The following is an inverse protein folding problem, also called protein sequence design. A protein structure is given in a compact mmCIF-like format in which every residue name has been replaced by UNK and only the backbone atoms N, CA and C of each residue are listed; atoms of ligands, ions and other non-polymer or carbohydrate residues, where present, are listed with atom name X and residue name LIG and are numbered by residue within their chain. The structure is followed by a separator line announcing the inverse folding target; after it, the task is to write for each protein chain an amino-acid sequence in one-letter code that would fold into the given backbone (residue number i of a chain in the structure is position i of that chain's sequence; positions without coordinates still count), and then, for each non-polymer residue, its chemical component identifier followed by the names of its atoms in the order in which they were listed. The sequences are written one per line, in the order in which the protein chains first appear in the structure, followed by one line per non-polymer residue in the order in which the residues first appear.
data_IF_671233310001
#
_entry.id   IF_671233310001
#
_cell.length_a   1.000
_cell.length_b   1.000
_cell.length_c   1.000
_cell.angle_alpha   90.00
_cell.angle_beta   90.00
_cell.angle_gamma   90.00
#
_symmetry.space_group_name_H-M   'P 1'
#
loop_
_entity.id
_entity.type
_entity.pdbx_description
1 polymer ?
#
# COMPACT_ATOMS: atom_id res chain seq x y z
N UNK A 1 -10.17 -15.84 -27.98
CA UNK A 1 -11.13 -15.33 -26.99
C UNK A 1 -10.95 -14.80 -26.32
N UNK A 2 -10.71 -13.34 -26.26
CA UNK A 2 -10.79 -12.36 -25.60
C UNK A 2 -11.48 -12.64 -23.95
N UNK A 3 -11.25 -13.70 -23.14
CA UNK A 3 -11.66 -13.09 -21.82
C UNK A 3 -11.33 -12.13 -21.07
N UNK A 4 -12.11 -11.11 -21.14
CA UNK A 4 -12.04 -9.71 -20.59
C UNK A 4 -11.39 -9.57 -19.32
N UNK A 5 -10.51 -8.73 -19.23
CA UNK A 5 -9.89 -8.55 -17.85
C UNK A 5 -10.27 -8.89 -16.62
N UNK A 6 -12.00 -8.78 -16.03
CA UNK A 6 -12.99 -8.69 -15.36
C UNK A 6 -13.89 -10.18 -15.38
N UNK A 7 -13.34 -10.95 -16.17
CA UNK A 7 -14.51 -12.29 -16.68
C UNK A 7 -14.25 -13.05 -15.62
N UNK A 8 -13.42 -12.77 -14.55
CA UNK A 8 -13.70 -13.69 -12.84
C UNK A 8 -13.18 -12.71 -11.88
N UNK A 9 -13.76 -11.39 -12.59
CA UNK A 9 -13.85 -10.29 -10.82
C UNK A 9 -14.97 -11.07 -9.88
N UNK A 10 -14.97 -11.03 -8.66
CA UNK A 10 -15.53 -11.49 -7.48
C UNK A 10 -15.57 -10.01 -6.63
N UNK A 11 -16.56 -10.09 -5.43
CA UNK A 11 -16.34 -9.08 -4.54
C UNK A 11 -15.15 -8.97 -3.49
N UNK A 12 -14.09 -10.33 -3.32
CA UNK A 12 -13.33 -10.29 -2.55
C UNK A 12 -12.16 -10.09 -3.24
N UNK A 13 -12.08 -9.42 -4.80
CA UNK A 13 -11.02 -8.61 -5.24
C UNK A 13 -11.32 -7.17 -4.88
N UNK A 14 -12.15 -6.15 -4.51
CA UNK A 14 -12.04 -5.53 -4.18
C UNK A 14 -11.30 -4.64 -3.14
N UNK A 15 -10.85 -5.50 -1.87
CA UNK A 15 -10.22 -5.15 -1.20
C UNK A 15 -8.12 -4.87 -1.72
N UNK A 16 -7.99 -6.22 -2.24
CA UNK A 16 -6.63 -5.33 -2.93
C UNK A 16 -6.53 -5.12 -4.22
N UNK A 17 -7.25 -4.74 -5.38
CA UNK A 17 -7.90 -3.96 -6.14
C UNK A 17 -7.49 -2.61 -5.50
N UNK A 18 -8.46 -1.87 -4.48
CA UNK A 18 -8.33 -0.75 -3.86
C UNK A 18 -7.00 -0.36 -3.42
N UNK A 19 -6.45 -1.30 -2.63
CA UNK A 19 -5.36 -1.20 -1.87
C UNK A 19 -3.71 -1.23 -3.47
N UNK A 20 -3.64 -2.12 -4.28
CA UNK A 20 -2.81 -1.97 -5.57
C UNK A 20 -2.90 -0.12 -6.25
N UNK A 21 -4.18 0.11 -6.39
CA UNK A 21 -4.72 1.50 -7.45
C UNK A 21 -4.39 2.68 -5.81
N UNK A 22 -4.69 2.77 -4.57
CA UNK A 22 -3.86 3.28 -3.88
C UNK A 22 -2.75 3.07 -3.75
N UNK A 23 -1.35 2.60 -3.67
CA UNK A 23 -0.07 2.52 -3.80
C UNK A 23 0.41 2.28 -4.81
N UNK A 24 0.00 2.56 -6.23
CA UNK A 24 0.16 2.78 -7.66
C UNK A 24 0.32 4.24 -7.70
N UNK A 25 -0.83 5.15 -7.32
CA UNK A 25 -0.91 6.40 -7.55
C UNK A 25 -0.60 6.86 -6.65
N UNK A 26 -0.99 6.65 -5.20
CA UNK A 26 -0.12 7.27 -3.62
C UNK A 26 1.25 6.88 -3.96
N UNK A 27 1.95 6.04 -4.45
CA UNK A 27 3.27 5.97 -4.14
C UNK A 27 3.94 7.07 -5.56
N UNK A 28 3.48 7.86 -6.34
CA UNK A 28 3.80 8.80 -7.15
C UNK A 28 3.32 10.15 -6.45
N UNK A 29 2.70 10.29 -5.47
CA UNK A 29 2.44 11.38 -4.69
C UNK A 29 4.15 12.17 -4.65
N UNK A 30 4.67 11.81 -4.32
CA UNK A 30 6.52 12.27 -3.82
C UNK A 30 6.67 13.16 -5.04
N UNK A 31 6.67 12.43 -5.61
CA UNK A 31 7.54 13.46 -7.14
C UNK A 31 6.45 14.27 -7.57
N UNK A 32 5.22 14.55 -7.09
CA UNK A 32 4.59 15.46 -7.14
C UNK A 32 4.68 16.66 -6.26
N UNK A 33 4.06 16.01 -5.58
CA UNK A 33 3.95 16.62 -4.23
C UNK A 33 4.71 16.10 -3.00
N UNK A 34 5.68 16.06 -2.31
CA UNK A 34 6.53 15.90 -1.57
C UNK A 34 5.93 15.96 -0.18
N UNK A 35 6.17 17.15 0.31
CA UNK A 35 5.54 17.86 1.57
C UNK A 35 3.85 17.16 1.54
N UNK A 36 2.85 16.93 0.57
CA UNK A 36 1.47 16.47 1.07
C UNK A 36 1.56 15.17 0.85
N UNK A 37 2.37 14.48 0.48
CA UNK A 37 2.45 12.83 1.00
C UNK A 37 3.18 12.34 2.00
N UNK A 38 4.34 13.48 2.75
CA UNK A 38 4.73 12.90 3.90
C UNK A 38 3.47 13.70 5.24
N UNK A 39 2.48 14.48 4.34
CA UNK A 39 1.63 15.15 5.64
C UNK A 39 0.55 13.82 5.47
N UNK A 40 0.05 13.12 4.26
CA UNK A 40 -0.67 11.86 4.10
C UNK A 40 -0.32 11.06 4.81
N UNK A 41 1.07 10.59 4.57
CA UNK A 41 1.54 9.28 5.37
C UNK A 41 1.15 9.51 6.97
N UNK A 42 1.46 10.74 7.59
CA UNK A 42 0.72 11.30 8.64
C UNK A 42 2.26 11.47 9.84
N UNK A 43 3.30 12.25 9.43
CA UNK A 43 4.50 12.73 10.01
C UNK A 43 4.37 14.57 10.27
N UNK A 44 5.07 14.79 11.13
CA UNK A 44 4.64 15.88 11.49
C UNK A 44 5.18 17.37 10.32
N UNK A 45 4.85 18.54 10.35
CA UNK A 45 5.03 19.09 9.50
C UNK A 45 6.72 19.66 9.53
N UNK A 46 7.32 19.69 10.35
CA UNK A 46 9.00 19.46 10.61
C UNK A 46 9.73 18.66 9.51
N UNK A 47 8.83 17.42 9.61
CA UNK A 47 9.36 16.55 8.31
C UNK A 47 9.25 16.86 7.26
N UNK A 48 7.48 17.07 6.91
CA UNK A 48 7.10 17.87 5.77
C UNK A 48 7.72 18.78 5.18
N UNK A 49 8.39 19.62 5.79
CA UNK A 49 9.48 20.82 5.16
C UNK A 49 10.70 20.26 5.16
N UNK A 50 11.59 19.31 5.30
CA UNK A 50 12.29 18.80 4.80
C UNK A 50 12.82 18.20 3.60
N UNK A 51 13.61 18.97 2.83
CA UNK A 51 13.63 18.78 1.21
C UNK A 51 14.64 17.53 1.38
N UNK A 52 15.55 17.50 2.17
CA UNK A 52 16.17 15.95 2.60
C UNK A 52 15.01 14.62 2.62
N UNK A 53 14.50 14.78 3.61
CA UNK A 53 13.31 14.05 3.70
C UNK A 53 12.33 13.80 2.39
N UNK A 54 12.19 15.13 1.48
CA UNK A 54 11.49 14.66 0.15
C UNK A 54 12.03 13.81 -0.74
N UNK A 55 13.49 14.04 -1.16
CA UNK A 55 13.91 13.23 -1.67
C UNK A 55 13.95 11.49 -1.51
N UNK A 56 14.11 11.24 0.05
CA UNK A 56 14.02 10.14 0.55
C UNK A 56 12.48 9.11 0.40
N UNK A 57 11.54 10.72 0.63
CA UNK A 57 10.03 10.00 0.20
C UNK A 57 9.83 9.83 -1.33
N UNK A 58 10.75 10.62 -2.19
CA UNK A 58 10.55 9.97 -3.49
C UNK A 58 11.06 8.35 -3.63
N UNK A 59 11.87 7.94 -3.58
CA UNK A 59 13.01 6.82 -3.34
C UNK A 59 11.85 5.77 -2.95
N UNK A 60 11.13 5.80 -1.54
CA UNK A 60 10.29 5.54 -0.62
C UNK A 60 8.72 5.32 -1.88
N UNK A 61 8.34 5.74 -2.01
CA UNK A 61 6.83 6.01 -3.07
C UNK A 61 7.25 5.60 -4.46
N UNK A 62 8.64 5.89 -5.17
CA UNK A 62 8.88 4.69 -6.04
C UNK A 62 8.30 2.74 -5.44
N UNK A 63 8.81 2.99 -4.38
CA UNK A 63 8.66 1.14 -4.30
C UNK A 63 7.27 0.86 -4.23
N UNK A 64 6.84 2.27 -3.74
CA UNK A 64 5.04 1.76 -2.99
C UNK A 64 4.40 1.46 -4.33
N UNK A 65 4.51 2.45 -5.48
CA UNK A 65 3.87 2.36 -6.99
C UNK A 65 4.49 0.89 -7.21
N UNK A 66 5.50 0.42 -7.22
CA UNK A 66 6.02 -0.38 -8.24
C UNK A 66 5.05 -1.99 -7.45
N UNK A 67 5.04 -1.56 -6.03
CA UNK A 67 4.03 -3.15 -5.21
C UNK A 67 2.89 -2.61 -5.83
N UNK A 68 2.11 -1.56 -5.64
CA UNK A 68 0.76 -1.72 -6.25
C UNK A 68 0.82 -1.67 -7.96
N UNK A 69 1.48 -1.59 -8.47
CA UNK A 69 1.45 -2.37 -10.46
C UNK A 69 1.88 -3.70 -10.45
N UNK A 70 2.64 -4.33 -9.58
CA UNK A 70 2.63 -5.45 -9.48
C UNK A 70 1.37 -6.79 -8.62
N UNK A 71 0.81 -5.89 -7.87
CA UNK A 71 -0.88 -6.33 -7.15
C UNK A 71 -1.55 -5.97 -9.15
N UNK A 72 -1.37 -5.16 -9.66
CA UNK A 72 -2.44 -5.03 -10.55
C UNK A 72 -1.88 -6.15 -11.75
N UNK A 73 -0.64 -6.46 -11.79
CA UNK A 73 -0.13 -7.29 -13.19
C UNK A 73 -0.38 -8.86 -12.11
N UNK A 74 -0.40 -9.00 -10.97
CA UNK A 74 -0.84 -10.67 -11.01
C UNK A 74 -2.67 -10.24 -10.91
N UNK A 75 -2.99 -9.74 -10.79
CA UNK A 75 -4.45 -9.94 -10.54
C UNK A 75 -4.96 -9.74 -12.74
N UNK A 76 -4.40 -9.15 -13.22
CA UNK A 76 -4.54 -9.28 -14.42
C UNK A 76 -4.30 -10.17 -15.28
N UNK A 77 -2.87 -11.37 -14.49
CA UNK A 77 -2.90 -12.55 -14.88
C UNK A 77 -3.54 -13.80 -14.71
N UNK A 78 -4.51 -13.18 -13.75
CA UNK A 78 -4.91 -13.87 -12.59
C UNK A 78 -4.44 -14.97 -11.34
N UNK A 79 -3.14 -13.90 -11.36
CA UNK A 79 -2.52 -15.07 -10.05
C UNK A 79 -2.92 -14.81 -8.54
N UNK A 80 -4.13 -14.75 -8.37
CA UNK A 80 -4.73 -14.19 -7.08
C UNK A 80 -3.48 -14.70 -5.75
N UNK A 81 -3.10 -15.87 -5.68
CA UNK A 81 -1.90 -16.56 -5.16
C UNK A 81 -1.33 -15.50 -4.84
N UNK A 82 -0.76 -14.86 -5.72
CA UNK A 82 0.89 -14.25 -5.83
C UNK A 82 0.11 -12.68 -5.41
N UNK A 83 -0.96 -12.09 -5.75
CA UNK A 83 -1.53 -11.11 -5.31
C UNK A 83 -2.04 -11.20 -3.57
N UNK A 84 -2.73 -12.35 -2.94
CA UNK A 84 -2.97 -12.80 -1.50
C UNK A 84 -1.28 -12.89 -0.87
N UNK A 85 -0.32 -13.35 -1.65
CA UNK A 85 1.05 -13.08 -1.11
C UNK A 85 1.33 -11.50 -0.70
N UNK A 86 1.19 -10.91 -1.78
CA UNK A 86 1.44 -9.49 -2.06
C UNK A 86 0.93 -8.80 -0.95
N UNK A 87 -0.36 -9.05 -0.63
CA UNK A 87 -0.89 -8.08 0.55
C UNK A 87 -0.66 -8.60 1.33
N UNK A 88 -0.69 -10.61 2.25
CA UNK A 88 0.08 -10.24 2.88
C UNK A 88 1.57 -9.80 3.55
N UNK A 89 2.60 -9.83 2.78
CA UNK A 89 3.73 -9.29 3.35
C UNK A 89 3.61 -7.66 3.42
N UNK A 90 2.43 -6.45 2.79
CA UNK A 90 2.08 -5.43 3.43
C UNK A 90 1.93 -5.40 4.67
N UNK A 91 1.67 -6.48 5.43
CA UNK A 91 1.67 -6.61 6.56
C UNK A 91 3.21 -5.69 7.77
N UNK A 92 4.17 -6.40 7.13
CA UNK A 92 5.55 -5.49 7.66
C UNK A 92 5.52 -4.37 7.29
N UNK A 93 4.99 -3.74 6.05
CA UNK A 93 4.84 -2.28 5.51
C UNK A 93 4.24 -1.75 7.02
N UNK A 94 3.24 -1.85 7.10
CA UNK A 94 2.25 -1.33 8.03
C UNK A 94 2.96 -1.86 9.64
N UNK A 95 3.79 -2.91 10.14
CA UNK A 95 4.59 -2.65 11.15
C UNK A 95 5.50 -1.37 11.24
N UNK A 96 6.31 -1.41 9.87
CA UNK A 96 7.32 -0.30 10.00
C UNK A 96 6.12 1.17 10.39
N UNK A 97 6.06 1.43 9.63
CA UNK A 97 4.93 2.86 9.34
C UNK A 97 4.14 2.88 10.61
N UNK A 98 3.97 1.95 11.51
CA UNK A 98 3.25 2.15 12.74
C UNK A 98 4.69 2.22 13.60
N UNK A 99 5.57 1.64 13.74
CA UNK A 99 6.71 2.30 14.51
C UNK A 99 7.25 3.33 14.34
N UNK A 100 7.40 3.72 13.28
CA UNK A 100 8.15 5.22 12.76
C UNK A 100 7.10 6.22 13.23
N UNK A 101 5.73 6.58 12.83
CA UNK A 101 4.92 7.29 13.31
C UNK A 101 4.71 7.31 14.96
N UNK A 102 4.96 6.32 15.49
CA UNK A 102 5.01 6.10 17.16
C UNK A 102 6.51 6.98 17.05
N UNK A 103 7.44 6.85 16.92
CA UNK A 103 8.93 7.28 16.98
C UNK A 103 8.72 8.74 16.99
N UNK A 104 8.20 9.42 15.46
CA UNK A 104 7.60 10.53 15.63
C UNK A 104 6.54 11.39 15.90
N UNK A 105 6.09 10.29 17.46
CA UNK A 105 5.01 11.44 18.35
C UNK A 105 4.05 11.57 17.62
N UNK A 106 2.68 10.67 16.69
CA UNK A 106 2.14 10.32 16.02
C UNK A 106 1.43 9.82 16.53
N UNK A 107 0.96 8.93 17.54
CA UNK A 107 0.69 7.82 17.66
C UNK A 107 -1.05 7.03 17.64
N UNK A 108 -1.62 8.31 17.16
CA UNK A 108 -2.94 8.02 16.55
C UNK A 108 -2.95 6.97 15.25
N UNK A 109 -1.81 7.70 14.69
CA UNK A 109 -2.05 7.18 12.65
C UNK A 109 -0.58 6.31 12.98
N UNK A 110 -0.22 5.99 13.99
CA UNK A 110 0.88 5.20 14.38
C UNK A 110 -0.33 3.85 14.43
N UNK A 111 -0.87 3.45 15.43
CA UNK A 111 -2.35 2.28 15.65
C UNK A 111 -3.10 2.00 14.23
N UNK A 112 -3.79 3.36 14.01
CA UNK A 112 -4.61 3.28 12.16
C UNK A 112 -3.54 1.97 11.16
N UNK A 113 -2.26 3.04 11.18
CA UNK A 113 -1.64 2.01 10.15
C UNK A 113 -1.19 0.62 10.54
N UNK A 114 -0.67 0.45 11.82
CA UNK A 114 -0.85 -1.22 12.22
C UNK A 114 -1.76 -1.89 12.21
N UNK A 115 -3.05 -1.53 12.72
CA UNK A 115 -4.42 -2.54 12.46
C UNK A 115 -4.48 -2.10 11.18
N UNK A 116 -4.52 -1.50 10.50
CA UNK A 116 -4.68 -1.42 8.68
C UNK A 116 -4.01 -2.40 8.25
N UNK A 117 -2.63 -2.56 8.49
CA UNK A 117 -1.71 -3.99 8.10
C UNK A 117 -2.20 -5.22 8.85
N UNK A 118 -2.80 -5.20 9.70
CA UNK A 118 -3.32 -6.56 10.13
C UNK A 118 -4.23 -6.97 9.50
N UNK A 119 -5.34 -5.93 9.26
CA UNK A 119 -6.49 -6.61 8.36
C UNK A 119 -6.06 -6.69 6.73
N UNK A 120 -5.11 -5.89 6.34
CA UNK A 120 -4.81 -6.31 4.70
C UNK A 120 -3.95 -7.52 4.68
N UNK A 121 -3.02 -7.47 5.63
CA UNK A 121 -2.10 -8.74 5.93
C UNK A 121 -2.19 -9.86 6.45
N UNK A 122 -3.99 -9.81 6.79
CA UNK A 122 -4.41 -11.02 7.55
C UNK A 122 -5.73 -11.17 6.07
N UNK A 123 -6.17 -10.38 5.53
CA UNK A 123 -6.70 -10.57 4.02
C UNK A 123 -6.08 -11.74 3.16
N UNK A 124 -4.82 -11.31 3.05
CA UNK A 124 -3.58 -12.11 2.13
C UNK A 124 -3.30 -13.44 2.37
N UNK A 125 -3.07 -13.27 3.93
CA UNK A 125 -2.42 -14.42 4.76
C UNK A 125 -3.56 -15.70 4.42
N UNK A 126 -4.81 -15.24 4.76
CA UNK A 126 -5.90 -15.95 4.82
C UNK A 126 -6.81 -16.50 3.47
N UNK A 127 -5.44 -16.37 2.52
CA UNK A 127 -5.98 -16.57 0.60
C UNK A 127 -7.31 -15.90 0.30
N UNK A 128 -7.95 -14.82 0.67
CA UNK A 128 -9.39 -14.35 0.73
C UNK A 128 -9.36 -14.11 -0.84
N UNK A 129 -8.43 -13.43 -1.44
CA UNK A 129 -8.75 -13.54 -2.77
C UNK A 129 -8.70 -14.22 -3.80
N UNK A 130 -7.93 -15.50 -3.19
CA UNK A 130 -8.03 -16.56 -4.44
C UNK A 130 -8.81 -17.72 -4.14
N UNK A 131 -9.68 -17.80 -2.87
CA UNK A 131 -11.01 -17.66 -2.51
C UNK A 131 -12.44 -17.26 -3.17
N UNK A 132 -12.31 -16.57 -4.44
CA UNK A 132 -13.31 -15.39 -4.44
C UNK A 132 -13.42 -15.89 -6.15
#
# INVERSE_FOLDING_TARGET
MASGAFSSFSPWHIPPLFIASAFTLGGLLPFVNPARAIREYGLPEGIARSQPAHTCFAVYGSRVSIMGVSMWIFYLRGDFRSLDTSMALLFWAGVADGYLCWKEGVPGRALFRFLASVVVGGWGFLGLTSRG
#
